data_IF_339054640831
#
_entry.id   IF_339054640831
#
_cell.length_a   1.000
_cell.length_b   1.000
_cell.length_c   1.000
_cell.angle_alpha   90.00
_cell.angle_beta   90.00
_cell.angle_gamma   90.00
#
_symmetry.space_group_name_H-M   'P 1'
#
loop_
_entity.id
_entity.type
_entity.pdbx_description
1 polymer ?
#
# COMPACT_ATOMS: atom_id res chain seq x y z
N UNK A 1 17.84 -23.41 41.70
CA UNK A 1 18.11 -23.46 40.61
C UNK A 1 17.17 -23.61 38.70
N UNK A 2 16.00 -24.83 39.05
CA UNK A 2 14.85 -25.03 38.45
C UNK A 2 14.09 -23.63 38.37
N UNK A 3 13.75 -22.61 39.13
CA UNK A 3 12.64 -21.72 38.83
C UNK A 3 13.05 -20.61 37.91
N UNK A 4 14.54 -20.49 38.32
CA UNK A 4 15.14 -19.25 37.18
C UNK A 4 15.19 -20.00 35.51
N UNK A 5 15.49 -21.20 35.60
CA UNK A 5 15.40 -21.40 34.10
C UNK A 5 14.00 -21.47 33.22
N UNK A 6 12.83 -22.02 34.08
CA UNK A 6 11.71 -22.41 33.58
C UNK A 6 10.97 -20.71 33.40
N UNK A 7 11.19 -19.72 34.25
CA UNK A 7 10.81 -18.27 33.72
C UNK A 7 11.95 -17.86 32.76
N UNK A 8 13.27 -18.34 32.20
CA UNK A 8 13.57 -17.91 31.38
C UNK A 8 13.29 -18.51 29.86
N UNK A 9 12.79 -19.55 30.12
CA UNK A 9 12.36 -20.28 28.92
C UNK A 9 10.73 -19.86 28.72
N UNK A 10 9.97 -19.24 29.37
CA UNK A 10 8.44 -18.98 29.16
C UNK A 10 9.10 -17.16 28.61
N UNK A 11 10.01 -16.19 28.78
CA UNK A 11 9.88 -15.13 28.49
C UNK A 11 10.94 -15.94 27.07
N UNK A 12 11.84 -16.35 26.89
CA UNK A 12 11.87 -16.62 25.51
C UNK A 12 10.79 -17.05 24.65
N UNK A 13 10.02 -17.97 25.05
CA UNK A 13 8.47 -18.50 24.04
C UNK A 13 7.47 -17.13 24.12
N UNK A 14 7.92 -16.28 24.81
CA UNK A 14 6.98 -14.92 24.75
C UNK A 14 7.60 -14.00 23.97
N UNK A 15 9.15 -13.75 23.56
CA UNK A 15 9.84 -13.39 22.77
C UNK A 15 9.35 -14.04 21.48
N UNK A 16 9.71 -14.96 21.29
CA UNK A 16 9.84 -15.65 20.21
C UNK A 16 7.93 -16.20 19.62
N UNK A 17 7.24 -15.59 20.28
CA UNK A 17 5.69 -15.72 20.00
C UNK A 17 5.41 -14.24 19.62
N UNK A 18 6.13 -12.99 20.22
CA UNK A 18 6.20 -11.82 19.16
C UNK A 18 7.04 -11.12 18.36
N UNK A 19 8.05 -12.54 18.18
CA UNK A 19 8.83 -12.36 16.79
C UNK A 19 8.59 -13.62 15.61
N UNK A 20 7.20 -13.44 15.37
CA UNK A 20 6.69 -13.75 14.19
C UNK A 20 6.65 -12.44 13.62
N UNK A 21 7.62 -11.07 12.98
CA UNK A 21 7.04 -10.34 12.52
C UNK A 21 6.69 -10.25 11.55
N UNK A 22 5.10 -9.72 11.77
CA UNK A 22 4.08 -10.16 10.37
C UNK A 22 5.06 -9.24 9.25
N UNK A 23 5.13 -10.12 8.41
CA UNK A 23 6.13 -8.74 7.22
C UNK A 23 4.86 -9.13 5.88
N UNK A 24 4.79 -7.79 6.22
CA UNK A 24 3.50 -7.20 4.80
C UNK A 24 4.21 -6.45 3.87
N UNK A 25 3.92 -6.34 2.81
CA UNK A 25 4.94 -6.25 1.38
C UNK A 25 3.97 -6.77 0.34
N UNK A 26 3.67 -5.75 -0.48
CA UNK A 26 3.07 -5.96 -1.96
C UNK A 26 3.68 -5.11 -3.32
N UNK A 27 3.34 -5.88 -4.26
CA UNK A 27 3.95 -5.00 -5.60
C UNK A 27 2.89 -5.43 -6.56
N UNK A 28 2.28 -4.30 -7.51
CA UNK A 28 1.57 -4.74 -8.45
C UNK A 28 1.51 -4.02 -9.63
N UNK A 29 1.78 -3.95 -11.14
CA UNK A 29 0.89 -3.29 -12.19
C UNK A 29 -0.64 -3.03 -12.57
N UNK A 30 -0.81 -2.33 -13.40
CA UNK A 30 -2.05 -2.04 -13.45
C UNK A 30 -3.00 -3.10 -14.51
N UNK A 31 -2.28 -3.74 -15.42
CA UNK A 31 -2.40 -4.77 -17.11
C UNK A 31 -2.06 -5.70 -16.22
N UNK A 32 -2.69 -6.46 -16.51
CA UNK A 32 -2.52 -8.50 -16.87
C UNK A 32 -1.58 -8.67 -17.38
N UNK A 33 -1.44 -7.71 -18.40
CA UNK A 33 -0.25 -8.43 -19.81
C UNK A 33 -0.91 -7.60 -20.79
N UNK A 34 -1.84 -7.52 -20.97
CA UNK A 34 -2.73 -6.59 -22.22
C UNK A 34 -2.48 -5.07 -22.12
N UNK A 35 -1.99 -4.57 -23.23
CA UNK A 35 -1.77 -3.05 -23.69
C UNK A 35 -3.42 -2.13 -23.12
N UNK A 36 -3.36 -1.06 -22.79
CA UNK A 36 -4.59 -0.22 -22.87
C UNK A 36 -4.76 0.82 -21.62
N UNK A 37 -5.15 1.54 -21.60
CA UNK A 37 -5.87 2.72 -20.61
C UNK A 37 -7.17 2.45 -19.88
N UNK A 38 -6.99 2.43 -18.77
CA UNK A 38 -7.71 3.21 -17.79
C UNK A 38 -8.60 4.14 -17.63
N UNK A 39 -10.06 4.07 -17.95
CA UNK A 39 -10.22 5.45 -17.94
C UNK A 39 -10.27 6.15 -19.64
N UNK A 40 -10.81 7.57 -19.48
CA UNK A 40 -11.23 8.09 -18.78
C UNK A 40 -12.85 8.01 -18.18
N UNK A 41 -13.05 7.98 -17.20
CA UNK A 41 -14.48 8.18 -16.37
C UNK A 41 -15.03 9.62 -15.91
N UNK A 42 -16.20 9.59 -16.22
CA UNK A 42 -16.65 10.70 -15.39
C UNK A 42 -16.95 10.65 -14.41
N UNK A 43 -16.33 10.08 -13.08
CA UNK A 43 -15.69 10.03 -11.72
C UNK A 43 -14.86 9.29 -11.50
N UNK A 44 -14.37 9.65 -9.98
CA UNK A 44 -13.36 8.92 -9.94
C UNK A 44 -13.32 7.52 -9.70
N UNK A 45 -12.38 6.70 -10.14
CA UNK A 45 -12.71 5.49 -10.50
C UNK A 45 -11.50 4.60 -9.83
N UNK A 46 -11.73 3.57 -8.99
CA UNK A 46 -10.56 2.53 -7.88
C UNK A 46 -9.54 2.01 -8.89
N UNK A 47 -8.77 2.06 -9.25
CA UNK A 47 -7.67 1.57 -10.04
C UNK A 47 -7.31 -0.04 -9.28
N UNK A 48 -7.95 -0.93 -10.35
CA UNK A 48 -7.39 -2.54 -9.77
C UNK A 48 -5.88 -3.10 -10.70
N UNK A 49 -5.20 -2.98 -9.92
CA UNK A 49 -3.45 -3.75 -10.55
C UNK A 49 -3.35 -5.25 -10.77
N UNK A 50 -3.59 -5.66 -11.44
CA UNK A 50 -4.05 -6.81 -12.01
C UNK A 50 -3.08 -7.44 -11.87
N UNK A 51 -1.94 -7.68 -12.02
CA UNK A 51 -0.72 -8.26 -12.07
C UNK A 51 0.00 -8.13 -10.88
N UNK A 52 0.30 -8.80 -10.21
CA UNK A 52 0.36 -8.99 -8.71
C UNK A 52 2.33 -9.43 -8.44
N UNK A 53 3.44 -8.75 -8.23
CA UNK A 53 4.92 -9.35 -8.46
C UNK A 53 4.80 -9.87 -7.12
N UNK A 54 4.07 -9.49 -5.88
CA UNK A 54 4.41 -9.80 -4.55
C UNK A 54 3.09 -9.63 -3.65
N UNK A 55 2.83 -10.44 -3.15
CA UNK A 55 1.45 -10.14 -2.01
C UNK A 55 1.87 -10.66 -0.72
N UNK A 56 3.25 -10.43 0.22
CA UNK A 56 3.15 -11.13 1.26
C UNK A 56 2.39 -10.52 2.43
N UNK A 57 1.55 -11.46 3.15
CA UNK A 57 0.36 -11.33 4.16
C UNK A 57 -0.67 -11.07 3.92
N UNK A 58 -0.85 -11.50 2.42
CA UNK A 58 -2.09 -11.27 1.61
C UNK A 58 -2.76 -10.02 1.86
N UNK A 59 -2.18 -8.50 2.12
CA UNK A 59 -2.77 -7.43 2.23
C UNK A 59 -3.61 -6.87 0.77
N UNK A 60 -3.11 -7.31 -0.03
CA UNK A 60 -3.55 -6.54 -0.98
C UNK A 60 -4.50 -7.44 -1.82
N UNK A 61 -5.59 -6.96 -2.00
CA UNK A 61 -6.81 -7.70 -3.05
C UNK A 61 -6.79 -7.28 -4.68
N UNK A 62 -5.94 -7.75 -5.81
CA UNK A 62 -6.08 -7.89 -6.54
C UNK A 62 -7.48 -7.76 -7.65
N UNK A 63 -8.74 -8.31 -6.95
CA UNK A 63 -9.79 -8.29 -7.55
C UNK A 63 -10.63 -6.78 -7.29
N UNK A 64 -10.05 -5.80 -6.23
CA UNK A 64 -10.40 -4.45 -6.00
C UNK A 64 -9.73 -3.78 -6.03
N UNK A 65 -8.34 -3.71 -6.01
CA UNK A 65 -7.43 -2.56 -5.84
C UNK A 65 -7.19 -1.71 -4.36
N UNK A 66 -8.00 -3.04 -3.61
CA UNK A 66 -7.83 -2.46 -2.21
C UNK A 66 -6.33 -3.21 -1.23
N UNK A 67 -5.46 -2.32 -0.47
CA UNK A 67 -4.68 -2.36 0.30
C UNK A 67 -5.65 -2.46 1.75
N UNK A 68 -5.57 -3.17 2.68
CA UNK A 68 -6.01 -3.58 3.99
C UNK A 68 -5.02 -3.35 5.12
N UNK A 69 -4.99 -3.04 5.91
CA UNK A 69 -4.33 -3.28 6.80
C UNK A 69 -4.40 -4.40 8.15
N UNK A 70 -3.42 -5.39 7.98
CA UNK A 70 -3.98 -6.39 8.75
C UNK A 70 -2.95 -5.92 10.13
N UNK A 71 -2.21 -5.40 10.65
CA UNK A 71 -2.39 -4.83 11.92
C UNK A 71 -1.66 -3.08 11.76
N UNK A 72 -1.93 -2.87 13.22
CA UNK A 72 -1.47 -1.47 13.40
C UNK A 72 0.09 -1.49 13.18
N UNK A 73 0.14 -0.14 12.21
CA UNK A 73 1.62 -0.20 11.93
C UNK A 73 2.19 1.24 11.06
N UNK A 74 3.33 1.78 10.83
CA UNK A 74 3.70 2.78 10.15
C UNK A 74 3.90 1.70 8.95
N UNK A 75 3.18 2.36 7.69
CA UNK A 75 3.43 1.80 6.09
C UNK A 75 3.53 2.70 5.07
N UNK A 76 4.64 2.33 4.53
CA UNK A 76 5.15 3.01 3.32
C UNK A 76 4.50 2.59 2.10
N UNK A 77 3.78 3.22 0.85
CA UNK A 77 3.71 3.56 -0.18
C UNK A 77 3.87 4.27 -1.15
N UNK A 78 3.95 3.45 -2.28
CA UNK A 78 4.97 4.45 -3.58
C UNK A 78 3.84 3.52 -4.69
N UNK A 79 3.58 4.77 -5.76
CA UNK A 79 2.87 4.93 -6.77
C UNK A 79 3.50 5.40 -7.95
N UNK A 80 3.83 4.92 -8.85
CA UNK A 80 4.48 5.45 -10.60
C UNK A 80 2.77 5.46 -11.92
N UNK A 81 2.63 6.34 -12.29
CA UNK A 81 1.87 6.08 -13.35
C UNK A 81 1.91 6.73 -14.62
N UNK A 82 1.81 6.50 -15.86
CA UNK A 82 1.86 6.08 -16.96
C UNK A 82 0.71 6.76 -17.78
N UNK A 83 0.65 7.74 -18.99
CA UNK A 83 0.23 7.92 -20.01
C UNK A 83 0.30 8.68 -21.05
N UNK A 84 -0.37 8.77 -21.84
CA UNK A 84 -0.05 9.31 -23.59
C UNK A 84 -0.37 11.03 -23.55
N UNK A 85 0.07 11.69 -24.68
CA UNK A 85 -0.59 12.56 -24.99
C UNK A 85 -1.53 13.14 -25.19
N UNK A 86 -1.99 14.52 -24.72
CA UNK A 86 -3.34 15.24 -25.06
C UNK A 86 -4.59 14.87 -24.11
N UNK A 87 -4.24 14.20 -22.96
CA UNK A 87 -4.89 13.90 -21.66
C UNK A 87 -3.86 14.01 -20.50
N UNK A 88 -5.24 14.41 -19.34
CA UNK A 88 -4.56 14.33 -17.67
C UNK A 88 -4.11 12.89 -17.75
N UNK A 89 -3.35 12.97 -16.65
CA UNK A 89 -2.84 11.59 -16.50
C UNK A 89 -3.00 11.82 -14.80
N UNK A 90 -3.93 11.58 -13.85
CA UNK A 90 -3.51 11.92 -12.41
C UNK A 90 -4.59 10.94 -11.54
N UNK A 91 -3.78 10.44 -10.38
CA UNK A 91 -4.03 9.65 -9.90
C UNK A 91 -4.38 10.00 -8.66
N UNK A 92 -5.10 9.44 -7.36
CA UNK A 92 -5.48 10.06 -5.75
C UNK A 92 -5.51 8.61 -5.10
N UNK A 93 -4.14 9.27 -4.11
CA UNK A 93 -4.20 7.76 -2.68
C UNK A 93 -5.35 8.35 -2.55
N UNK A 94 -6.26 7.33 -1.87
CA UNK A 94 -7.02 7.27 -0.74
C UNK A 94 -7.05 6.39 0.39
N UNK A 95 -6.69 6.99 1.96
CA UNK A 95 -6.93 6.11 2.84
C UNK A 95 -8.69 6.18 3.07
N UNK A 96 -9.08 5.33 3.34
CA UNK A 96 -10.68 5.40 4.05
C UNK A 96 -11.41 6.01 3.34
N UNK A 97 -11.48 6.51 2.22
CA UNK A 97 -11.89 7.58 1.21
C UNK A 97 -11.93 8.83 1.15
N UNK A 98 -10.88 8.77 1.53
CA UNK A 98 -10.26 10.63 1.92
C UNK A 98 -8.82 10.59 1.12
N UNK A 99 -8.82 11.45 0.40
CA UNK A 99 -7.92 11.76 -0.42
C UNK A 99 -6.37 12.78 0.35
N UNK A 100 -4.78 11.97 0.86
CA UNK A 100 -4.37 11.95 1.22
C UNK A 100 -2.91 12.71 0.14
N UNK A 101 -2.84 11.92 -0.84
CA UNK A 101 -1.37 12.58 -1.83
C UNK A 101 -2.25 11.73 -3.02
N UNK A 102 -1.18 12.62 -4.06
CA UNK A 102 -1.64 12.56 -5.60
C UNK A 102 -0.76 12.46 -6.71
N UNK A 103 -0.74 12.45 -7.51
CA UNK A 103 -0.05 12.75 -8.91
C UNK A 103 -0.72 13.32 -10.07
N UNK A 104 -0.29 14.50 -10.32
CA UNK A 104 -0.57 14.82 -11.81
C UNK A 104 0.49 15.38 -13.08
N UNK A 105 0.17 15.20 -14.44
CA UNK A 105 0.75 15.42 -15.23
C UNK A 105 -0.33 15.51 -16.52
N UNK A 106 0.83 16.50 -17.40
CA UNK A 106 -0.58 16.19 -18.96
C UNK A 106 1.12 16.70 -19.70
N UNK A 107 0.79 16.50 -21.09
CA UNK A 107 1.84 16.40 -21.97
C UNK A 107 0.89 16.66 -22.97
N UNK A 108 1.57 17.40 -24.01
CA UNK A 108 0.42 17.49 -25.59
C UNK A 108 1.25 16.88 -26.07
N UNK A 109 2.36 15.85 -26.24
CA UNK A 109 2.82 15.27 -27.19
C UNK A 109 3.95 13.94 -26.80
N UNK A 110 3.93 12.97 -26.94
CA UNK A 110 4.34 11.69 -26.47
C UNK A 110 3.88 11.13 -25.32
N UNK A 111 4.86 10.47 -24.16
CA UNK A 111 4.20 9.77 -23.02
C UNK A 111 4.76 10.89 -21.99
N UNK A 112 3.62 10.75 -20.52
CA UNK A 112 4.39 11.51 -19.50
C UNK A 112 4.09 10.19 -18.75
N UNK A 113 4.82 10.37 -17.47
CA UNK A 113 5.07 10.02 -16.15
C UNK A 113 4.92 10.64 -14.81
N UNK A 114 4.58 9.80 -13.80
CA UNK A 114 4.23 10.85 -12.18
C UNK A 114 4.63 9.88 -11.66
N UNK A 115 5.04 10.05 -10.74
CA UNK A 115 5.12 9.21 -9.30
C UNK A 115 5.06 10.11 -7.99
N UNK A 116 4.97 9.39 -6.69
CA UNK A 116 4.66 9.85 -5.55
C UNK A 116 4.72 8.91 -4.72
N UNK A 117 4.57 8.70 -3.54
CA UNK A 117 4.66 8.22 -1.98
C UNK A 117 4.41 8.87 -0.79
N UNK A 118 4.15 7.81 0.16
CA UNK A 118 3.78 8.90 1.09
C UNK A 118 3.79 7.47 2.60
N UNK A 119 4.41 7.78 3.53
CA UNK A 119 4.32 7.05 4.79
C UNK A 119 3.10 7.37 5.63
N UNK A 120 2.23 6.39 6.37
CA UNK A 120 0.98 6.72 6.63
C UNK A 120 1.09 5.14 8.08
N UNK A 121 0.75 6.12 9.60
CA UNK A 121 -0.08 5.34 10.50
C UNK A 121 -1.10 4.81 9.90
N UNK A 122 -1.47 3.17 10.05
CA UNK A 122 -2.79 2.79 9.50
C UNK A 122 -2.52 1.74 10.75
N UNK A 123 -4.08 1.67 11.11
CA UNK A 123 -4.36 0.90 12.08
C UNK A 123 -5.19 -0.23 11.34
N UNK A 124 -5.65 -1.41 12.51
CA UNK A 124 -6.12 -2.63 11.50
C UNK A 124 -7.14 -2.36 11.12
N UNK A 125 -7.42 -2.73 9.37
CA UNK A 125 -8.30 -2.79 9.03
C UNK A 125 -9.00 -1.50 8.43
N UNK A 126 -7.60 -0.24 8.29
CA UNK A 126 -7.65 0.54 7.28
C UNK A 126 -7.60 0.20 5.83
N UNK A 127 -8.02 0.57 4.96
CA UNK A 127 -8.34 0.61 3.60
C UNK A 127 -7.71 1.90 2.79
N UNK A 128 -6.26 1.34 2.17
CA UNK A 128 -5.84 2.79 0.94
C UNK A 128 -6.09 2.04 -0.61
N UNK A 129 -6.57 2.36 -1.04
CA UNK A 129 -6.29 2.46 -2.41
C UNK A 129 -5.80 3.68 -3.34
N UNK A 130 -5.47 3.97 -4.74
CA UNK A 130 -5.30 4.59 -5.72
C UNK A 130 -6.92 5.36 -6.63
N UNK A 131 -6.91 5.82 -6.65
CA UNK A 131 -8.17 6.38 -7.65
C UNK A 131 -7.59 7.42 -8.97
N UNK A 132 -8.20 6.96 -10.19
CA UNK A 132 -7.78 7.68 -11.70
C UNK A 132 -8.92 8.76 -11.62
N UNK A 133 -8.74 9.94 -11.03
CA UNK A 133 -9.38 11.36 -11.36
C UNK A 133 -10.11 11.08 -12.24
N UNK A 134 -11.60 11.86 -12.30
CA UNK A 134 -12.50 12.12 -13.57
C UNK A 134 -11.40 12.73 -14.46
N UNK A 135 -11.86 12.29 -15.92
CA UNK A 135 -11.79 12.70 -17.08
C UNK A 135 -10.66 12.28 -17.53
N UNK A 136 -9.64 11.78 -16.23
CA UNK A 136 -7.83 11.39 -16.67
C UNK A 136 -7.82 9.93 -16.86
N UNK A 137 -6.78 9.72 -17.01
CA UNK A 137 -6.66 8.06 -17.77
C UNK A 137 -5.11 7.65 -17.46
N UNK A 138 -5.28 6.75 -17.16
CA UNK A 138 -3.66 6.04 -17.05
C UNK A 138 -3.62 4.72 -17.85
N UNK A 139 -2.31 4.61 -18.46
CA UNK A 139 -1.69 3.77 -19.47
C UNK A 139 -0.96 2.35 -18.71
N UNK A 140 -1.10 1.17 -19.13
CA UNK A 140 -0.38 0.38 -19.15
C UNK A 140 0.03 -1.16 -20.04
N UNK A 141 0.99 -1.88 -20.01
CA UNK A 141 1.49 -2.72 -20.79
C UNK A 141 2.19 -3.52 -20.28
N UNK A 142 2.99 -4.79 -21.40
CA UNK A 142 3.47 -5.31 -20.79
C UNK A 142 4.74 -5.02 -20.29
N UNK A 143 4.93 -3.62 -20.31
CA UNK A 143 6.36 -3.21 -19.41
C UNK A 143 6.14 -2.51 -17.87
N UNK A 144 4.75 -2.58 -17.47
CA UNK A 144 4.15 -2.44 -16.22
C UNK A 144 5.08 -1.10 -15.78
N UNK A 145 4.37 -0.14 -16.58
CA UNK A 145 4.79 1.32 -16.47
C UNK A 145 4.05 2.08 -14.85
N UNK A 146 2.54 1.74 -14.92
CA UNK A 146 1.52 1.96 -13.55
C UNK A 146 2.01 0.86 -12.82
N UNK A 147 2.33 1.17 -11.50
CA UNK A 147 3.04 0.32 -10.50
C UNK A 147 2.31 0.99 -9.35
N UNK A 148 2.06 0.34 -8.40
CA UNK A 148 1.44 0.27 -7.19
C UNK A 148 1.91 -0.77 -6.18
N UNK A 149 2.87 -0.32 -5.16
CA UNK A 149 3.66 -1.04 -4.09
C UNK A 149 3.25 -0.44 -2.41
N UNK A 150 3.76 -1.31 -1.92
CA UNK A 150 3.40 -0.78 -0.47
C UNK A 150 3.82 -1.62 0.32
N UNK A 151 4.27 -1.19 1.71
CA UNK A 151 5.52 -2.16 2.09
C UNK A 151 4.85 -1.58 3.99
N UNK A 152 5.07 -2.09 5.25
CA UNK A 152 5.07 -2.17 6.18
C UNK A 152 6.24 -2.36 6.85
N UNK A 153 7.17 -0.72 7.23
CA UNK A 153 8.41 -0.45 8.03
C UNK A 153 8.34 -1.06 9.39
N UNK A 154 7.38 -0.99 10.23
CA UNK A 154 7.22 -1.44 11.44
C UNK A 154 5.68 -1.59 11.68
N UNK A 155 5.77 -2.78 12.96
CA UNK A 155 4.46 -2.64 13.57
C UNK A 155 4.28 -1.77 14.78
N UNK A 156 3.70 -1.20 15.41
CA UNK A 156 3.23 0.19 16.51
C UNK A 156 2.39 -0.92 17.49
N UNK A 157 3.15 -1.43 17.94
CA UNK A 157 3.04 -2.54 18.99
C UNK A 157 2.53 -1.40 20.42
N UNK A 158 1.80 -1.50 21.02
CA UNK A 158 1.29 -0.96 22.24
C UNK A 158 2.24 -1.28 23.20
N UNK A 159 2.72 0.10 23.38
CA UNK A 159 4.24 -0.20 24.13
C UNK A 159 2.74 0.18 25.65
N UNK A 160 2.54 -1.12 26.30
CA UNK A 160 2.14 -0.92 27.79
C UNK A 160 3.11 -0.93 28.76
N UNK A 161 3.26 0.92 29.19
CA UNK A 161 3.53 1.09 29.72
C UNK A 161 3.21 0.58 31.42
N UNK A 162 4.05 0.03 32.01
CA UNK A 162 4.07 -0.82 33.24
C UNK A 162 3.54 0.52 34.04
N UNK A 163 2.34 1.19 34.86
CA UNK A 163 2.37 2.30 35.94
C UNK A 163 3.22 1.83 36.80
N UNK A 164 4.43 3.03 36.40
CA UNK A 164 5.39 2.87 38.05
C UNK A 164 4.71 2.76 39.19
N UNK A 165 4.17 1.67 39.80
CA UNK A 165 3.58 1.90 41.27
C UNK A 165 4.52 2.96 42.28
N UNK A 166 4.02 4.60 42.38
CA UNK A 166 4.63 4.89 43.59
C UNK A 166 4.39 4.58 44.79
N UNK A 167 6.16 4.07 45.34
CA UNK A 167 6.27 4.07 46.99
C UNK A 167 7.02 4.91 47.07
#
# INVERSE_FOLDING_TARGET
>A
MFLILCYTEELKNLKISFSSERKVAFSASLSGGESGHTGPYSADFTLIYKHVFINIGKAYNPATGIFTAPVRGVYQFRFSIHGGAGRHVTVVFHKNGHHIAGTHAFQSGGSVSSSNGVSLLLEAGDVVCLKVRANAWVFDDWFHHTTFSGQMLFSALLIICPKQSQQ
#
